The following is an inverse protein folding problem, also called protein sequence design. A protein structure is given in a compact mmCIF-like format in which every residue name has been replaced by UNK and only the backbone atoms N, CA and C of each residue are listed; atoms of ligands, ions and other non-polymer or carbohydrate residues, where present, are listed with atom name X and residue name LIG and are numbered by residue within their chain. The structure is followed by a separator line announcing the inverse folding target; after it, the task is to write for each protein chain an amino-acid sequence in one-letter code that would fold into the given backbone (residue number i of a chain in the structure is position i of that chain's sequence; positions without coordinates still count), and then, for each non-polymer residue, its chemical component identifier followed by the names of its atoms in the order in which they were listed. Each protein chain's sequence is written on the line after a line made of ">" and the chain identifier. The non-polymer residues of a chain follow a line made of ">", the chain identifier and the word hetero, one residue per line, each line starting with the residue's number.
data_IF_460154733533
#
_entry.id   IF_460154733533
#
_cell.length_a   1.000
_cell.length_b   1.000
_cell.length_c   1.000
_cell.angle_alpha   90.00
_cell.angle_beta   90.00
_cell.angle_gamma   90.00
#
_symmetry.space_group_name_H-M   'P 1'
#
loop_
_entity.id
_entity.type
_entity.pdbx_description
1 polymer ?
#
# COMPACT_ATOMS: atom_id res chain seq x y z
N UNK A 1 25.31 62.26 70.73
CA UNK A 1 24.72 61.25 71.10
C UNK A 1 24.89 60.34 69.90
N UNK A 2 26.09 59.53 69.80
CA UNK A 2 26.90 58.68 70.85
C UNK A 2 26.10 57.23 71.02
N UNK A 3 26.51 56.35 69.84
CA UNK A 3 27.19 55.23 69.90
C UNK A 3 26.61 54.37 68.69
N UNK A 4 28.01 53.94 68.20
CA UNK A 4 28.10 52.80 67.14
C UNK A 4 27.80 51.36 68.00
N UNK A 5 27.85 50.40 67.26
CA UNK A 5 27.82 49.28 67.66
C UNK A 5 27.98 48.26 66.42
N UNK A 6 28.87 48.60 65.80
CA UNK A 6 30.23 47.26 66.25
C UNK A 6 29.89 46.05 65.68
N UNK A 7 30.72 45.23 64.52
CA UNK A 7 30.77 44.38 63.65
C UNK A 7 31.18 43.32 65.01
N UNK A 8 30.68 42.13 64.96
CA UNK A 8 30.92 40.94 65.41
C UNK A 8 31.07 39.88 64.34
N UNK A 9 32.23 39.28 63.87
CA UNK A 9 32.38 38.28 62.90
C UNK A 9 32.33 36.99 63.61
N UNK A 10 31.33 36.06 63.33
CA UNK A 10 30.88 34.30 63.39
C UNK A 10 31.64 33.73 62.27
N UNK A 11 32.69 33.27 62.52
CA UNK A 11 33.25 31.91 61.51
C UNK A 11 32.59 31.17 61.22
N UNK A 12 33.37 29.97 59.89
CA UNK A 12 32.59 29.14 59.19
C UNK A 12 32.95 27.79 60.06
N UNK A 13 31.76 27.11 60.33
CA UNK A 13 31.84 25.99 60.44
C UNK A 13 31.26 24.99 59.24
N UNK A 14 32.28 24.29 59.14
CA UNK A 14 32.44 23.15 57.95
C UNK A 14 31.65 22.26 58.64
N UNK A 15 30.55 21.52 57.43
CA UNK A 15 30.10 20.45 57.88
C UNK A 15 29.96 19.90 56.37
N UNK A 16 30.59 18.49 56.88
CA UNK A 16 31.08 17.54 55.70
C UNK A 16 29.88 16.40 54.99
N UNK A 17 29.58 16.54 53.60
CA UNK A 17 28.65 15.86 53.18
C UNK A 17 27.46 15.15 53.40
N UNK A 18 26.64 14.67 52.83
CA UNK A 18 25.63 13.96 53.10
C UNK A 18 24.76 14.17 51.51
N UNK A 19 25.58 13.39 50.85
CA UNK A 19 24.75 13.04 49.59
C UNK A 19 23.77 12.53 49.79
N UNK A 20 22.80 13.72 48.82
CA UNK A 20 21.37 13.09 48.42
C UNK A 20 21.77 13.55 46.96
N UNK A 21 21.79 13.28 46.21
CA UNK A 21 21.91 13.71 44.69
C UNK A 21 20.11 13.77 44.10
N UNK A 22 20.17 14.75 44.06
CA UNK A 22 18.37 15.37 43.00
C UNK A 22 18.99 14.57 41.88
N UNK A 23 18.58 13.43 41.57
CA UNK A 23 18.45 12.93 40.03
C UNK A 23 17.61 13.87 39.66
N UNK A 24 17.92 14.03 38.13
CA UNK A 24 17.14 14.98 37.21
C UNK A 24 16.21 13.66 36.36
N UNK A 25 14.94 13.39 37.22
CA UNK A 25 14.15 12.86 36.65
C UNK A 25 12.73 13.42 35.62
N UNK A 26 13.67 14.35 35.13
CA UNK A 26 13.27 14.55 33.57
C UNK A 26 13.51 14.95 32.59
N UNK A 27 14.59 14.07 32.16
CA UNK A 27 15.29 13.31 30.74
C UNK A 27 14.55 11.95 30.39
N UNK A 28 14.18 11.00 31.28
CA UNK A 28 14.00 9.79 30.62
C UNK A 28 12.56 9.16 30.26
N UNK A 29 11.64 10.10 30.31
CA UNK A 29 10.11 9.72 29.84
C UNK A 29 9.85 10.30 28.03
N UNK A 30 10.29 10.91 27.65
CA UNK A 30 10.27 11.60 26.38
C UNK A 30 11.28 10.67 25.28
N UNK A 31 11.87 9.35 25.73
CA UNK A 31 12.64 8.62 24.61
C UNK A 31 11.91 7.55 24.21
N UNK A 32 10.88 6.87 24.49
CA UNK A 32 9.98 5.77 24.64
C UNK A 32 8.66 6.03 24.26
N UNK A 33 8.28 6.67 23.35
CA UNK A 33 6.96 6.83 22.24
C UNK A 33 7.18 7.45 20.80
N UNK A 34 8.22 7.45 20.04
CA UNK A 34 8.36 7.57 18.63
C UNK A 34 8.48 5.98 18.41
N UNK A 35 7.46 5.03 18.60
CA UNK A 35 7.62 4.04 17.48
C UNK A 35 7.14 4.24 16.49
N UNK A 36 7.46 5.01 15.37
CA UNK A 36 6.80 5.64 14.16
C UNK A 36 6.09 4.38 13.56
N UNK A 37 4.84 4.12 13.72
CA UNK A 37 4.11 3.27 12.82
C UNK A 37 4.56 3.45 11.72
N UNK A 38 5.84 2.97 11.00
CA UNK A 38 5.73 2.62 9.41
C UNK A 38 4.21 1.76 8.86
N UNK A 39 3.43 2.66 8.65
CA UNK A 39 2.05 2.40 8.03
C UNK A 39 2.37 1.68 6.80
N UNK A 40 3.67 0.58 6.94
CA UNK A 40 3.83 -0.30 5.38
C UNK A 40 2.71 -1.49 5.15
N UNK A 41 1.99 -1.19 4.33
CA UNK A 41 0.92 -2.51 4.12
C UNK A 41 1.65 -3.69 4.38
N UNK A 42 0.70 -4.58 5.12
CA UNK A 42 1.24 -5.94 5.40
C UNK A 42 1.55 -7.04 4.08
N UNK A 43 2.49 -7.99 4.32
CA UNK A 43 2.94 -8.66 3.18
C UNK A 43 1.89 -9.58 2.36
N UNK A 44 0.79 -9.40 3.53
CA UNK A 44 -0.87 -9.94 3.01
C UNK A 44 -1.57 -9.03 1.97
N UNK A 45 -1.74 -8.34 2.75
CA UNK A 45 -2.50 -6.54 2.42
C UNK A 45 -2.27 -6.72 0.66
N UNK A 46 -0.52 -6.64 0.81
CA UNK A 46 -0.01 -6.17 -0.65
C UNK A 46 -0.20 -7.14 -1.11
N UNK A 47 -0.03 -8.62 -1.03
CA UNK A 47 -0.36 -10.10 -1.87
C UNK A 47 -1.93 -10.03 -2.62
N UNK A 48 -2.76 -9.28 -1.84
CA UNK A 48 -4.05 -9.55 -2.04
C UNK A 48 -4.55 -8.66 -3.06
N UNK A 49 -3.97 -7.07 -2.68
CA UNK A 49 -4.02 -6.21 -3.73
C UNK A 49 -3.35 -6.43 -5.31
N UNK A 50 -2.49 -7.33 -5.36
CA UNK A 50 -1.41 -7.58 -6.67
C UNK A 50 -2.74 -8.70 -7.22
N UNK A 51 -3.12 -9.46 -6.04
CA UNK A 51 -3.69 -10.90 -6.58
C UNK A 51 -5.12 -10.16 -7.50
N UNK A 52 -6.10 -9.06 -6.57
CA UNK A 52 -7.37 -8.99 -6.96
C UNK A 52 -7.47 -7.99 -7.54
N UNK A 53 -6.11 -7.05 -7.71
CA UNK A 53 -6.73 -5.20 -8.18
C UNK A 53 -5.60 -5.38 -9.68
N UNK A 54 -4.68 -5.57 -9.20
CA UNK A 54 -3.37 -4.90 -9.84
C UNK A 54 -3.09 -6.33 -10.89
N UNK A 55 -3.15 -7.35 -10.87
CA UNK A 55 -3.03 -8.39 -11.78
C UNK A 55 -4.00 -8.29 -12.87
N UNK A 56 -5.36 -8.18 -12.52
CA UNK A 56 -6.61 -8.43 -13.78
C UNK A 56 -6.57 -7.34 -14.87
N UNK A 57 -5.96 -5.94 -14.40
CA UNK A 57 -6.13 -4.73 -14.61
C UNK A 57 -4.86 -4.66 -15.33
N UNK A 58 -3.61 -5.38 -15.38
CA UNK A 58 -2.37 -5.38 -16.20
C UNK A 58 -2.49 -6.30 -17.08
N UNK A 59 -3.32 -7.79 -16.98
CA UNK A 59 -4.49 -9.11 -17.78
C UNK A 59 -5.08 -8.34 -18.70
N UNK A 60 -5.31 -7.00 -18.87
CA UNK A 60 -6.64 -6.51 -19.62
C UNK A 60 -5.74 -5.67 -20.60
N UNK A 61 -5.14 -4.71 -19.26
CA UNK A 61 -4.26 -3.24 -20.10
C UNK A 61 -3.05 -3.59 -20.94
N UNK A 62 -2.40 -4.17 -20.19
CA UNK A 62 -0.95 -4.23 -20.46
C UNK A 62 -0.60 -5.63 -21.56
N UNK A 63 -0.90 -6.77 -21.09
CA UNK A 63 -0.17 -8.19 -21.29
C UNK A 63 -0.85 -8.31 -23.00
N UNK A 64 -1.76 -7.58 -23.42
CA UNK A 64 -1.76 -7.57 -24.62
C UNK A 64 -0.67 -7.11 -25.93
N UNK A 65 0.35 -6.37 -25.32
CA UNK A 65 1.50 -5.68 -26.16
C UNK A 65 2.71 -5.76 -25.45
N UNK A 66 2.34 -6.78 -24.48
CA UNK A 66 3.63 -6.55 -23.11
C UNK A 66 3.71 -7.69 -22.48
N UNK A 67 3.33 -8.88 -23.06
CA UNK A 67 3.25 -10.31 -22.83
C UNK A 67 2.89 -11.88 -23.76
N UNK A 68 1.33 -11.77 -23.68
CA UNK A 68 0.86 -13.03 -23.91
C UNK A 68 1.15 -13.18 -25.77
N UNK A 69 1.51 -12.34 -26.29
CA UNK A 69 2.16 -12.67 -27.59
C UNK A 69 3.64 -12.12 -27.83
N UNK A 70 4.48 -13.73 -27.96
CA UNK A 70 6.07 -13.32 -27.94
C UNK A 70 6.66 -12.88 -29.18
N UNK A 71 5.70 -13.01 -30.35
CA UNK A 71 5.64 -12.21 -31.57
C UNK A 71 5.31 -10.88 -31.93
N UNK A 72 4.47 -9.96 -30.56
CA UNK A 72 3.83 -8.52 -30.61
C UNK A 72 4.45 -8.38 -29.37
N UNK A 73 5.75 -8.52 -28.76
CA UNK A 73 6.35 -8.21 -27.69
C UNK A 73 6.64 -6.11 -27.79
N UNK A 74 6.34 -5.06 -27.43
CA UNK A 74 6.38 -3.97 -28.03
C UNK A 74 7.72 -3.29 -26.73
N UNK A 75 8.48 -2.91 -27.75
CA UNK A 75 9.48 -2.23 -26.26
C UNK A 75 10.61 -3.32 -25.91
N UNK A 76 10.79 -4.72 -26.08
CA UNK A 76 11.18 -5.41 -25.97
C UNK A 76 11.27 -6.12 -24.14
N UNK A 77 9.50 -5.21 -23.84
CA UNK A 77 9.27 -5.11 -22.64
C UNK A 77 8.24 -6.62 -22.48
N UNK A 78 8.61 -7.30 -21.28
CA UNK A 78 7.96 -8.32 -20.61
C UNK A 78 7.22 -8.66 -19.30
N UNK A 79 5.85 -7.93 -19.32
CA UNK A 79 5.17 -8.06 -18.17
C UNK A 79 4.56 -8.78 -17.04
N UNK A 80 4.77 -10.37 -18.09
CA UNK A 80 4.32 -11.62 -17.40
C UNK A 80 5.05 -12.10 -15.70
N UNK A 81 6.47 -11.53 -15.32
CA UNK A 81 6.93 -11.61 -14.55
C UNK A 81 7.68 -10.59 -13.62
N UNK A 82 7.73 -10.65 -12.28
CA UNK A 82 8.14 -9.90 -11.69
C UNK A 82 9.53 -9.08 -12.08
N UNK A 83 9.94 -10.69 -12.93
CA UNK A 83 11.55 -10.26 -12.89
C UNK A 83 11.71 -9.79 -14.36
N UNK A 84 10.50 -9.69 -15.39
CA UNK A 84 10.44 -8.94 -16.65
C UNK A 84 10.02 -8.01 -16.43
N UNK A 85 9.42 -7.65 -15.41
CA UNK A 85 9.30 -5.90 -14.77
C UNK A 85 10.43 -4.84 -14.24
N UNK A 86 11.58 -5.97 -13.77
CA UNK A 86 12.13 -5.57 -13.31
C UNK A 86 13.77 -5.53 -13.80
N UNK A 87 13.65 -6.15 -15.42
CA UNK A 87 14.53 -6.32 -16.11
C UNK A 87 14.24 -4.74 -16.94
N UNK A 88 13.17 -4.58 -16.87
CA UNK A 88 12.86 -3.34 -18.55
C UNK A 88 12.71 -3.93 -19.67
N UNK A 89 12.65 -2.94 -20.59
CA UNK A 89 12.96 -3.21 -21.90
C UNK A 89 13.64 -2.82 -23.04
N UNK A 90 13.40 -2.29 -23.84
CA UNK A 90 14.58 -1.60 -25.14
C UNK A 90 15.39 -0.65 -24.17
N UNK A 91 14.75 -0.11 -23.27
CA UNK A 91 15.18 1.01 -22.46
C UNK A 91 16.84 0.85 -21.66
N UNK A 92 16.66 -0.27 -21.14
CA UNK A 92 17.78 -1.28 -20.03
C UNK A 92 17.36 -0.79 -18.53
N UNK A 93 16.72 0.02 -18.18
CA UNK A 93 16.06 0.20 -17.06
C UNK A 93 15.12 0.24 -16.76
N UNK A 94 15.26 -0.72 -15.26
CA UNK A 94 13.84 -0.85 -14.57
C UNK A 94 12.54 -0.31 -15.31
N UNK A 95 11.51 -1.53 -15.14
CA UNK A 95 10.30 -0.31 -15.27
C UNK A 95 9.11 -0.12 -14.63
N UNK A 96 10.29 -0.71 -13.23
CA UNK A 96 9.44 -0.30 -11.99
C UNK A 96 10.51 -0.12 -11.29
N UNK A 97 10.48 0.45 -9.95
CA UNK A 97 11.40 0.80 -8.59
C UNK A 97 10.74 0.26 -7.58
N UNK A 98 10.80 -1.10 -6.54
CA UNK A 98 9.62 -1.33 -5.41
C UNK A 98 9.93 -0.17 -4.61
N UNK A 99 8.63 0.02 -3.93
CA UNK A 99 8.56 1.33 -3.00
C UNK A 99 8.81 3.34 -3.34
N UNK A 100 9.49 3.03 -4.89
CA UNK A 100 9.33 4.65 -5.42
C UNK A 100 8.15 4.53 -6.73
N UNK A 101 7.17 4.39 -6.66
CA UNK A 101 6.18 4.64 -7.29
C UNK A 101 6.75 5.85 -8.73
N UNK A 102 6.76 7.21 -8.32
CA UNK A 102 6.89 8.30 -8.99
C UNK A 102 8.23 8.68 -10.01
N UNK A 103 9.14 7.65 -9.28
CA UNK A 103 10.50 7.10 -10.25
C UNK A 103 10.60 5.81 -11.05
N UNK A 104 8.80 5.13 -11.22
CA UNK A 104 9.11 4.39 -11.93
C UNK A 104 8.69 4.54 -13.11
N UNK A 105 8.95 4.10 -14.68
CA UNK A 105 8.81 4.19 -15.84
C UNK A 105 7.26 3.97 -15.74
N UNK A 106 6.75 2.63 -15.68
CA UNK A 106 5.73 2.01 -15.85
C UNK A 106 4.57 2.91 -15.09
N UNK A 107 4.85 3.70 -13.86
CA UNK A 107 3.87 4.64 -13.40
C UNK A 107 3.34 5.89 -13.70
N UNK A 108 4.87 6.33 -14.59
CA UNK A 108 4.73 7.36 -15.68
C UNK A 108 4.25 7.13 -16.97
N UNK A 109 4.12 6.16 -17.41
CA UNK A 109 3.46 5.87 -18.60
C UNK A 109 1.94 5.59 -18.09
N UNK A 110 1.61 5.39 -17.26
CA UNK A 110 0.13 5.23 -16.77
C UNK A 110 -0.36 6.45 -16.80
N UNK A 111 0.28 7.76 -16.32
CA UNK A 111 0.20 8.71 -15.94
C UNK A 111 -0.01 9.73 -17.13
N UNK A 112 0.38 9.02 -18.29
CA UNK A 112 0.92 9.78 -19.45
C UNK A 112 1.96 11.12 -19.78
N UNK A 113 2.57 10.58 -18.83
CA UNK A 113 4.44 11.59 -18.54
C UNK A 113 5.29 11.23 -19.22
N UNK A 114 4.98 11.24 -20.74
CA UNK A 114 5.98 11.13 -21.54
C UNK A 114 5.28 9.76 -22.64
N UNK A 115 5.76 8.86 -22.02
CA UNK A 115 5.18 7.72 -22.93
C UNK A 115 3.71 7.48 -22.30
N UNK A 116 2.92 7.37 -23.28
CA UNK A 116 1.46 7.05 -23.04
C UNK A 116 0.79 5.80 -23.08
N UNK A 117 0.51 4.97 -21.92
CA UNK A 117 0.56 3.46 -22.11
C UNK A 117 -1.39 3.72 -21.32
N UNK A 118 -1.88 2.90 -21.50
CA UNK A 118 -2.70 2.04 -22.99
C UNK A 118 -2.47 3.63 -24.14
N UNK A 119 -1.66 2.93 -25.42
CA UNK A 119 -1.78 4.31 -26.31
C UNK A 119 -3.23 4.78 -26.80
N UNK A 120 -4.48 3.81 -26.72
CA UNK A 120 -5.45 3.94 -27.26
C UNK A 120 -6.28 5.29 -26.08
N UNK A 121 -6.63 5.84 -25.85
CA UNK A 121 -7.46 6.98 -25.13
C UNK A 121 -8.70 6.31 -24.87
N UNK A 122 -9.43 5.37 -24.73
CA UNK A 122 -10.30 4.45 -24.43
C UNK A 122 -10.09 3.43 -23.44
N UNK A 123 -8.77 3.09 -23.91
CA UNK A 123 -8.25 1.92 -22.89
C UNK A 123 -7.38 2.44 -21.59
N UNK A 124 -7.64 3.56 -21.52
CA UNK A 124 -6.51 4.62 -20.35
C UNK A 124 -7.04 4.40 -19.00
N UNK A 125 -6.30 4.06 -17.84
CA UNK A 125 -6.67 3.80 -16.77
C UNK A 125 -7.48 4.78 -16.27
N UNK A 126 -8.52 4.57 -15.23
CA UNK A 126 -9.33 5.74 -14.81
C UNK A 126 -7.92 6.09 -13.37
N UNK A 127 -8.60 7.46 -12.67
CA UNK A 127 -7.68 7.38 -11.35
C UNK A 127 -7.54 6.28 -10.32
N UNK A 128 -8.45 5.69 -10.20
CA UNK A 128 -8.94 4.57 -9.15
C UNK A 128 -7.96 3.51 -9.53
N UNK A 129 -7.56 2.87 -11.21
CA UNK A 129 -6.83 1.95 -11.18
C UNK A 129 -5.24 2.46 -11.34
N UNK A 130 -5.01 4.00 -11.90
CA UNK A 130 -3.84 4.36 -11.47
C UNK A 130 -3.41 4.67 -10.25
N UNK A 131 -3.94 4.87 -9.29
CA UNK A 131 -4.12 4.60 -7.57
C UNK A 131 -3.38 2.83 -7.44
N UNK A 132 -4.43 2.15 -7.84
CA UNK A 132 -4.15 0.55 -7.29
C UNK A 132 -2.56 0.50 -8.17
N UNK A 133 -2.05 0.77 -9.08
CA UNK A 133 -0.94 0.67 -9.53
C UNK A 133 0.02 1.24 -8.38
N UNK A 134 0.38 2.65 -8.26
CA UNK A 134 0.94 3.27 -7.31
C UNK A 134 0.98 2.73 -6.40
N UNK A 135 0.00 1.68 -5.25
CA UNK A 135 0.08 1.74 -4.07
C UNK A 135 0.96 0.00 -4.42
N UNK A 136 0.32 -0.38 -4.99
CA UNK A 136 1.21 -1.58 -5.20
C UNK A 136 2.60 -1.40 -5.55
N UNK A 137 2.99 -0.53 -6.01
CA UNK A 137 4.62 -0.39 -6.16
C UNK A 137 5.32 0.11 -5.36
N UNK A 138 4.41 1.20 -4.52
CA UNK A 138 4.82 1.75 -3.35
C UNK A 138 5.29 0.41 -2.02
N UNK A 139 4.03 -0.71 -2.13
CA UNK A 139 4.10 -1.79 -1.11
C UNK A 139 5.59 -3.06 -1.46
N UNK A 140 6.08 -2.32 -2.64
CA UNK A 140 7.18 -3.17 -3.22
C UNK A 140 7.00 -4.04 -4.25
N UNK A 141 5.99 -3.89 -4.94
CA UNK A 141 5.81 -4.57 -6.04
C UNK A 141 5.69 -5.60 -6.04
N UNK A 142 4.78 -6.74 -5.04
CA UNK A 142 5.01 -8.30 -4.59
C UNK A 142 4.39 -8.94 -5.99
N UNK A 143 5.50 -10.23 -6.16
CA UNK A 143 4.71 -10.70 -7.51
C UNK A 143 4.38 -12.24 -6.35
N UNK A 144 2.61 -12.99 -5.94
CA UNK A 144 2.92 -13.77 -5.28
C UNK A 144 2.93 -15.10 -6.07
N UNK A 145 3.12 -16.37 -5.39
CA UNK A 145 3.09 -17.38 -6.15
C UNK A 145 1.54 -17.92 -7.06
N UNK A 146 1.43 -18.75 -8.10
CA UNK A 146 0.39 -19.00 -8.21
C UNK A 146 -0.36 -19.58 -6.83
N UNK A 147 -0.23 -20.29 -6.54
CA UNK A 147 -0.43 -21.42 -5.16
C UNK A 147 -1.02 -20.16 -4.12
N UNK A 148 -0.53 -19.24 -3.73
CA UNK A 148 -0.55 -18.09 -2.69
C UNK A 148 -1.92 -17.20 -3.42
N UNK A 149 -1.93 -16.79 -4.52
CA UNK A 149 -2.94 -16.27 -5.53
C UNK A 149 -4.10 -16.87 -5.60
N UNK A 150 -3.86 -18.31 -5.99
CA UNK A 150 -4.99 -19.58 -5.80
C UNK A 150 -6.04 -18.87 -4.11
N UNK A 151 -5.18 -18.62 -3.11
CA UNK A 151 -5.55 -19.42 -1.92
C UNK A 151 -6.40 -17.73 -1.74
N UNK A 152 -5.71 -16.44 -1.97
CA UNK A 152 -6.16 -15.11 -1.75
C UNK A 152 -7.70 -15.19 -2.78
N UNK A 153 -7.64 -15.42 -3.74
CA UNK A 153 -8.84 -15.68 -4.76
C UNK A 153 -9.62 -16.38 -4.14
N UNK A 154 -9.78 -17.61 -3.33
CA UNK A 154 -10.26 -18.58 -2.77
C UNK A 154 -10.90 -17.65 -1.58
N UNK A 155 -9.99 -17.57 -0.45
CA UNK A 155 -10.15 -16.26 0.31
C UNK A 155 -11.42 -15.43 0.18
N UNK A 156 -11.10 -14.30 -0.69
CA UNK A 156 -11.98 -13.60 -1.32
C UNK A 156 -13.48 -13.68 -1.64
N UNK A 157 -13.30 -14.83 -2.50
CA UNK A 157 -14.39 -15.75 -3.07
C UNK A 157 -15.25 -15.63 -1.68
N UNK A 158 -15.17 -16.45 -0.53
CA UNK A 158 -15.74 -16.64 0.71
C UNK A 158 -16.17 -15.37 1.29
N UNK A 159 -15.90 -14.43 1.03
CA UNK A 159 -16.60 -12.82 1.36
C UNK A 159 -17.51 -12.64 1.13
N UNK A 160 -19.03 -12.72 1.76
CA UNK A 160 -19.93 -11.98 0.99
C UNK A 160 -20.17 -10.91 0.46
N UNK A 161 -20.02 -9.68 1.50
CA UNK A 161 -19.39 -8.42 1.30
C UNK A 161 -18.36 -7.70 1.59
N UNK A 162 -17.87 -6.72 0.49
CA UNK A 162 -16.65 -6.40 0.45
C UNK A 162 -16.81 -4.86 0.15
N UNK A 163 -15.78 -4.39 -0.15
CA UNK A 163 -15.80 -3.06 -0.30
C UNK A 163 -16.45 -2.81 -1.98
N UNK A 164 -16.22 -3.89 -2.92
CA UNK A 164 -16.28 -4.08 -4.10
C UNK A 164 -17.69 -4.49 -4.50
N UNK A 165 -18.58 -5.02 -2.77
CA UNK A 165 -20.12 -4.56 -3.13
C UNK A 165 -20.42 -6.43 -2.22
N UNK A 166 -21.59 -7.14 -2.71
CA UNK A 166 -22.45 -7.58 -2.20
C UNK A 166 -22.05 -8.76 -3.35
N UNK A 167 -22.00 -10.12 -3.01
CA UNK A 167 -21.90 -11.66 -3.92
C UNK A 167 -23.94 -11.84 -3.27
N UNK A 168 -24.27 -12.43 -4.41
CA UNK A 168 -26.04 -12.68 -4.21
C UNK A 168 -25.48 -14.18 -4.54
N UNK A 169 -26.34 -14.96 -3.84
CA UNK A 169 -26.43 -16.10 -3.83
C UNK A 169 -27.21 -16.95 -5.09
N UNK A 170 -26.48 -17.04 -6.13
CA UNK A 170 -27.27 -17.92 -7.47
C UNK A 170 -27.32 -19.32 -7.54
N UNK A 171 -28.12 -20.08 -8.39
CA UNK A 171 -28.07 -21.34 -8.70
C UNK A 171 -26.84 -22.00 -9.28
N UNK A 172 -25.57 -20.95 -9.03
CA UNK A 172 -24.15 -21.13 -9.76
C UNK A 172 -24.24 -20.35 -11.35
N UNK A 173 -23.17 -19.90 -11.68
CA UNK A 173 -22.82 -19.22 -12.75
C UNK A 173 -22.07 -20.51 -13.67
N UNK A 174 -22.39 -19.75 -15.41
CA UNK A 174 -21.23 -20.54 -16.29
C UNK A 174 -19.73 -20.86 -15.94
N UNK A 175 -19.15 -19.42 -15.19
CA UNK A 175 -17.81 -19.19 -15.02
C UNK A 175 -17.82 -18.72 -12.97
N UNK A 176 -16.51 -18.99 -12.75
CA UNK A 176 -16.19 -18.47 -11.41
C UNK A 176 -16.43 -16.96 -11.45
N UNK A 177 -16.17 -16.14 -12.47
CA UNK A 177 -16.05 -14.45 -12.78
C UNK A 177 -17.54 -14.82 -12.67
N UNK A 178 -18.54 -15.11 -13.30
CA UNK A 178 -19.94 -14.87 -12.99
C UNK A 178 -20.48 -15.51 -11.84
N UNK A 179 -19.87 -16.40 -10.84
CA UNK A 179 -20.56 -16.84 -9.58
C UNK A 179 -20.16 -16.03 -8.93
N UNK A 180 -19.17 -15.54 -8.70
CA UNK A 180 -18.63 -14.54 -7.72
C UNK A 180 -18.68 -13.56 -8.40
N UNK A 181 -19.53 -12.76 -8.47
CA UNK A 181 -19.61 -11.45 -9.22
C UNK A 181 -20.41 -10.33 -8.03
N UNK A 182 -19.87 -9.17 -7.76
CA UNK A 182 -20.38 -8.38 -6.88
C UNK A 182 -21.04 -7.19 -7.57
N UNK A 183 -22.08 -7.04 -6.79
CA UNK A 183 -22.97 -5.90 -6.65
C UNK A 183 -23.10 -5.03 -5.71
N UNK A 184 -23.17 -3.61 -6.03
CA UNK A 184 -23.34 -2.78 -4.72
C UNK A 184 -24.59 -3.01 -4.38
N UNK A 185 -24.51 -3.09 -3.29
CA UNK A 185 -26.01 -3.31 -2.00
C UNK A 185 -27.56 -2.14 -2.98
N UNK A 186 -26.48 -0.98 -3.32
CA UNK A 186 -27.81 0.03 -3.35
C UNK A 186 -28.06 -0.29 -5.07
N UNK A 187 -27.52 -1.30 -5.67
CA UNK A 187 -28.16 -1.58 -7.08
C UNK A 187 -29.24 -2.60 -6.96
N UNK A 188 -29.06 -3.90 -5.73
CA UNK A 188 -30.56 -4.71 -5.37
C UNK A 188 -31.35 -4.38 -4.96
N UNK A 189 -31.80 -3.03 -4.71
CA UNK A 189 -32.96 -2.80 -4.43
C UNK A 189 -33.83 -3.93 -4.87
N UNK A 190 -33.98 -3.79 -5.85
CA UNK A 190 -35.26 -4.41 -7.03
C UNK A 190 -35.24 -6.21 -6.86
N UNK A 191 -34.53 -6.44 -6.27
CA UNK A 191 -34.17 -7.88 -5.79
C UNK A 191 -34.61 -7.84 -4.34
N UNK A 192 -34.23 -7.01 -3.50
CA UNK A 192 -34.55 -7.54 -1.89
C UNK A 192 -36.09 -7.60 -1.38
N UNK A 193 -36.25 -8.87 -0.35
CA UNK A 193 -37.12 -8.64 -0.45
C UNK A 193 -38.26 -7.38 0.48
N UNK A 194 -39.15 -6.57 -0.15
CA UNK A 194 -39.99 -5.53 0.94
C UNK A 194 -40.10 -5.67 1.81
N UNK A 195 -39.20 -4.81 3.28
CA UNK A 195 -39.61 -5.07 4.31
C UNK A 195 -41.03 -4.75 4.67
N UNK A 196 -42.09 -5.80 5.40
CA UNK A 196 -43.99 -5.57 5.97
C UNK A 196 -42.95 -4.32 6.87
N UNK A 197 -44.00 -3.00 6.63
CA UNK A 197 -44.16 -2.12 7.51
C UNK A 197 -44.59 -2.33 8.90
#
# INVERSE_FOLDING_TARGET
>A
MESPRQCLQMNAVSLPGISKFLQPLTCLFVLLSAAYLTAGETPDAADEQFTLKVLPLLQTKCFGCHGTDPQDIRGEYNMLSRAGLLAGGESGEPSLIPGNPEHSSLYQAVLWEGLEMPPKENDRLTDEETKQIRQWIAAGAPWPSLERQNQIRKSAAAVAVNEDGRIVSTSGGTSAEWTNRRYQPADLWAFEKIRPA
#
